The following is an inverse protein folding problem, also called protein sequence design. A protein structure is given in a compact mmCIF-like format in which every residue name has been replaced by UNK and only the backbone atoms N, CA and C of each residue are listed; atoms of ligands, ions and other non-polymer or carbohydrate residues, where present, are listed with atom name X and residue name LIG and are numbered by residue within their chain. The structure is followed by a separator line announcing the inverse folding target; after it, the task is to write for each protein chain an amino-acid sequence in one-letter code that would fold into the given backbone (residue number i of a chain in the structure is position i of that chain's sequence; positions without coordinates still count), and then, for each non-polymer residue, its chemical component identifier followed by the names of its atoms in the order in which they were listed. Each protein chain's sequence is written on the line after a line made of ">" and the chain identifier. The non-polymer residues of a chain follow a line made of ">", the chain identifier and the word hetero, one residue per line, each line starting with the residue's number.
data_IF_689081477411
#
_entry.id   IF_689081477411
#
_cell.length_a   1.000
_cell.length_b   1.000
_cell.length_c   1.000
_cell.angle_alpha   90.00
_cell.angle_beta   90.00
_cell.angle_gamma   90.00
#
_symmetry.space_group_name_H-M   'P 1'
#
loop_
_entity.id
_entity.type
_entity.pdbx_description
1 polymer ?
#
# COMPACT_ATOMS: atom_id res chain seq x y z
N UNK A 1 19.13 4.47 5.43
CA UNK A 1 19.01 3.96 6.66
C UNK A 1 19.48 2.98 7.23
N UNK A 2 17.80 2.17 6.24
CA UNK A 2 17.96 0.17 6.66
C UNK A 2 19.37 -0.64 6.76
N UNK A 3 20.43 -0.04 5.42
CA UNK A 3 21.34 -1.25 5.27
C UNK A 3 22.59 -0.87 6.41
N UNK A 4 22.34 0.17 7.43
CA UNK A 4 23.40 0.77 8.37
C UNK A 4 22.62 0.15 9.67
N UNK A 5 21.38 0.00 9.70
CA UNK A 5 20.65 -1.00 10.95
C UNK A 5 20.47 -2.54 10.88
N UNK A 6 20.37 -2.53 9.45
CA UNK A 6 20.72 -3.92 9.14
C UNK A 6 21.92 -4.33 9.06
N UNK A 7 23.22 -3.95 8.84
CA UNK A 7 24.64 -4.70 9.00
C UNK A 7 25.02 -4.95 10.35
N UNK A 8 24.02 -3.92 11.65
CA UNK A 8 24.24 -4.30 12.80
C UNK A 8 23.58 -5.28 13.50
N UNK A 9 22.52 -5.56 12.67
CA UNK A 9 21.04 -6.88 13.11
C UNK A 9 21.42 -8.13 12.18
N UNK A 10 22.55 -8.17 11.43
CA UNK A 10 22.50 -9.82 10.36
C UNK A 10 21.59 -9.66 9.15
N UNK A 11 20.44 -8.08 8.81
CA UNK A 11 19.76 -8.55 7.80
C UNK A 11 20.28 -8.61 6.72
N UNK A 12 20.10 -9.19 5.84
CA UNK A 12 20.45 -9.28 4.11
C UNK A 12 20.59 -7.52 3.92
N UNK A 13 21.73 -6.99 2.70
CA UNK A 13 21.97 -5.64 2.32
C UNK A 13 20.19 -5.58 1.48
N UNK A 14 19.62 -4.61 1.64
CA UNK A 14 18.23 -3.61 0.99
C UNK A 14 19.05 -3.04 -0.35
N UNK A 15 18.06 -3.68 -1.60
CA UNK A 15 18.47 -2.62 -2.59
C UNK A 15 17.61 -2.84 -3.81
N UNK A 16 17.28 -2.48 -5.21
CA UNK A 16 16.51 -2.98 -5.90
C UNK A 16 15.54 -3.84 -5.98
N UNK A 17 16.23 -5.28 -5.65
CA UNK A 17 15.98 -6.65 -5.87
C UNK A 17 14.69 -6.94 -4.60
N UNK A 18 15.18 -6.30 -3.46
CA UNK A 18 14.36 -6.18 -2.44
C UNK A 18 12.92 -5.13 -2.21
N UNK A 19 13.19 -4.04 -3.10
CA UNK A 19 12.20 -3.56 -3.04
C UNK A 19 11.10 -3.88 -4.38
N UNK A 20 11.72 -4.62 -5.21
CA UNK A 20 10.63 -5.43 -6.39
C UNK A 20 10.16 -6.50 -5.68
N UNK A 21 10.64 -7.17 -4.67
CA UNK A 21 10.11 -8.13 -3.91
C UNK A 21 9.13 -7.38 -3.26
N UNK A 22 9.19 -6.67 -2.29
CA UNK A 22 8.55 -6.10 -1.22
C UNK A 22 7.04 -5.21 -2.02
N UNK A 23 7.42 -4.75 -3.46
CA UNK A 23 5.84 -4.00 -4.01
C UNK A 23 5.46 -5.06 -4.73
N UNK A 24 5.57 -6.35 -4.62
CA UNK A 24 4.97 -7.15 -5.68
C UNK A 24 3.68 -7.13 -5.19
N UNK A 25 2.28 -8.15 -5.84
CA UNK A 25 1.71 -7.83 -5.37
C UNK A 25 1.37 -9.08 -4.04
N UNK A 26 2.62 -9.89 -3.73
CA UNK A 26 2.12 -10.07 -2.49
C UNK A 26 2.91 -10.12 -1.54
N UNK A 27 4.09 -8.54 -1.73
CA UNK A 27 4.46 -7.88 -0.80
C UNK A 27 4.09 -6.93 -0.13
N UNK A 28 4.61 -6.33 0.94
CA UNK A 28 4.08 -5.76 1.94
C UNK A 28 3.75 -4.34 1.63
N UNK A 29 4.51 -3.76 0.57
CA UNK A 29 4.37 -2.20 0.00
C UNK A 29 3.74 -2.48 -0.96
N UNK A 30 2.53 -1.13 -0.60
CA UNK A 30 1.67 -0.52 -1.33
C UNK A 30 1.82 0.41 -2.38
N UNK A 31 3.05 0.21 -3.42
CA UNK A 31 3.51 1.08 -4.02
C UNK A 31 3.03 0.83 -5.89
N UNK A 32 2.83 1.50 -6.53
CA UNK A 32 2.83 1.82 -7.82
C UNK A 32 1.95 2.63 -8.41
N UNK A 33 0.95 2.13 -9.86
CA UNK A 33 -0.34 2.88 -10.42
C UNK A 33 -1.19 2.93 -9.04
N UNK A 34 -2.31 3.53 -9.21
CA UNK A 34 -3.21 3.70 -8.16
C UNK A 34 -4.25 2.72 -8.40
N UNK A 35 -4.09 2.14 -9.46
CA UNK A 35 -4.76 0.47 -9.80
C UNK A 35 -4.34 -0.54 -9.16
N UNK A 36 -2.89 -0.84 -9.46
CA UNK A 36 -2.09 -1.71 -9.01
C UNK A 36 -1.74 -1.40 -7.21
N UNK A 37 -2.22 -0.09 -6.36
CA UNK A 37 -2.58 -0.15 -5.04
C UNK A 37 -3.83 -0.45 -4.58
N UNK A 38 -4.55 -0.19 -5.41
CA UNK A 38 -5.99 -0.25 -4.95
C UNK A 38 -6.22 -2.05 -5.32
N UNK A 39 -5.61 -2.48 -5.97
CA UNK A 39 -5.70 -4.29 -6.13
C UNK A 39 -5.54 -5.01 -5.13
N UNK A 40 -4.13 -4.25 -4.80
CA UNK A 40 -3.71 -4.89 -3.39
C UNK A 40 -4.40 -4.44 -1.85
N UNK A 41 -5.27 -3.44 -1.90
CA UNK A 41 -5.59 -2.83 -1.05
C UNK A 41 -7.04 -4.16 -0.57
N UNK A 42 -7.46 -4.22 -2.03
CA UNK A 42 -8.72 -5.11 -2.16
C UNK A 42 -8.12 -7.01 -1.73
N UNK A 43 -7.18 -7.06 -2.42
CA UNK A 43 -6.50 -8.27 -1.75
C UNK A 43 -6.54 -8.53 -0.21
N UNK A 44 -5.64 -7.13 0.21
CA UNK A 44 -5.53 -7.61 1.70
C UNK A 44 -6.98 -7.70 2.58
N UNK A 45 -7.80 -6.63 2.25
CA UNK A 45 -9.23 -6.49 2.41
C UNK A 45 -10.06 -8.17 2.46
N UNK A 46 -9.93 -8.72 1.58
CA UNK A 46 -9.98 -10.34 1.17
C UNK A 46 -9.18 -11.34 1.86
N UNK A 47 -8.03 -11.08 2.07
CA UNK A 47 -7.16 -12.08 3.31
C UNK A 47 -7.60 -11.56 4.54
N UNK A 48 -7.83 -10.38 5.09
CA UNK A 48 -7.88 -9.98 6.36
C UNK A 48 -9.61 -9.91 6.99
N UNK A 49 -9.90 -9.08 5.95
CA UNK A 49 -11.65 -8.44 6.14
C UNK A 49 -11.43 -7.54 6.92
N UNK A 50 -10.30 -6.89 6.90
CA UNK A 50 -9.96 -5.05 7.66
C UNK A 50 -11.02 -3.96 7.02
N UNK A 51 -11.53 -3.34 8.00
CA UNK A 51 -12.23 -2.13 7.70
C UNK A 51 -11.55 -0.93 7.37
N UNK A 52 -10.46 -0.77 7.73
CA UNK A 52 -9.74 0.59 7.87
C UNK A 52 -8.25 0.33 7.44
N UNK A 53 -8.18 0.64 6.39
CA UNK A 53 -6.24 0.91 5.52
C UNK A 53 -6.25 2.03 6.07
N UNK A 54 -4.90 2.54 6.50
CA UNK A 54 -4.15 3.59 6.65
C UNK A 54 -2.56 3.14 5.89
N UNK A 55 -2.74 4.60 5.47
CA UNK A 55 -1.41 4.76 4.39
C UNK A 55 -0.38 5.57 5.22
N UNK A 56 0.66 4.77 5.19
CA UNK A 56 2.04 6.12 5.63
C UNK A 56 3.09 6.16 3.88
N UNK A 57 2.99 7.68 3.66
CA UNK A 57 3.50 8.08 2.22
C UNK A 57 4.97 8.42 2.31
N UNK A 58 5.27 9.26 3.51
CA UNK A 58 6.66 9.73 3.97
C UNK A 58 7.40 9.06 4.65
N UNK A 59 7.87 8.29 3.99
CA UNK A 59 9.08 7.48 4.47
C UNK A 59 10.40 7.87 4.04
N UNK A 60 11.24 8.36 5.16
CA UNK A 60 12.50 8.77 4.87
C UNK A 60 12.61 10.38 4.51
N UNK A 61 13.20 10.69 3.70
CA UNK A 61 13.67 12.20 2.86
C UNK A 61 12.92 12.04 1.23
N UNK A 62 11.23 11.70 1.54
CA UNK A 62 10.18 11.79 0.60
C UNK A 62 9.93 14.00 0.15
N UNK A 63 10.47 14.27 -0.85
CA UNK A 63 10.04 15.71 -1.46
C UNK A 63 8.52 15.96 -0.91
N UNK A 64 8.39 17.08 -0.43
CA UNK A 64 6.86 17.11 0.02
C UNK A 64 6.00 17.34 -0.72
N UNK A 65 6.28 17.71 -2.26
CA UNK A 65 5.40 17.86 -3.28
C UNK A 65 5.01 16.25 -3.78
N UNK A 66 5.85 15.53 -3.54
CA UNK A 66 5.36 13.86 -4.11
C UNK A 66 4.84 13.43 -3.08
N UNK A 67 4.93 13.94 -1.95
CA UNK A 67 4.06 12.85 -0.46
C UNK A 67 2.60 13.90 -0.98
N UNK A 68 2.72 15.08 -1.31
CA UNK A 68 1.16 15.89 -1.61
C UNK A 68 0.92 15.06 -3.03
N UNK A 69 1.01 15.18 -4.08
CA UNK A 69 0.47 13.99 -4.88
C UNK A 69 0.21 12.51 -4.73
N UNK A 70 0.69 12.07 -3.92
CA UNK A 70 0.58 10.65 -3.33
C UNK A 70 -1.13 10.44 -3.03
N UNK A 71 -1.20 11.77 -2.27
CA UNK A 71 -2.01 12.28 -1.20
C UNK A 71 -3.51 12.15 -2.14
N UNK A 72 -2.91 13.34 -2.90
CA UNK A 72 -3.72 13.50 -4.56
C UNK A 72 -4.39 11.96 -4.82
N UNK A 73 -3.87 11.35 -5.55
CA UNK A 73 -3.93 10.12 -6.12
C UNK A 73 -4.26 8.98 -5.47
N UNK A 74 -4.23 9.15 -4.03
CA UNK A 74 -4.98 8.01 -3.02
C UNK A 74 -6.16 8.60 -3.37
N UNK A 75 -6.69 9.87 -2.42
CA UNK A 75 -7.83 10.51 -2.33
C UNK A 75 -8.92 10.61 -3.95
N UNK A 76 -8.44 10.53 -5.00
CA UNK A 76 -8.88 10.50 -6.25
C UNK A 76 -8.99 9.55 -6.83
N UNK A 77 -8.26 8.99 -7.18
CA UNK A 77 -8.29 7.84 -7.68
C UNK A 77 -7.86 6.51 -7.01
N UNK A 78 -7.33 5.54 -5.84
CA UNK A 78 -7.07 4.94 -4.93
C UNK A 78 -8.44 4.19 -4.35
N UNK A 79 -9.03 5.25 -3.52
CA UNK A 79 -10.23 5.24 -2.54
C UNK A 79 -11.28 5.39 -3.28
N UNK A 80 -11.66 5.79 -4.24
CA UNK A 80 -13.10 6.20 -5.41
C UNK A 80 -13.10 4.17 -5.91
N UNK A 81 -11.76 3.81 -6.05
CA UNK A 81 -11.98 2.11 -7.01
C UNK A 81 -12.12 1.40 -5.57
N UNK A 82 -11.62 1.60 -4.73
CA UNK A 82 -11.63 0.43 -3.61
C UNK A 82 -13.15 0.46 -3.11
N UNK A 83 -13.85 1.67 -2.83
CA UNK A 83 -15.24 1.72 -2.64
C UNK A 83 -15.88 1.17 -3.25
N UNK A 84 -15.61 1.58 -4.48
CA UNK A 84 -17.19 1.14 -5.61
C UNK A 84 -16.68 -0.25 -5.85
N UNK A 85 -15.57 -1.01 -5.42
CA UNK A 85 -15.00 -2.73 -5.54
C UNK A 85 -16.00 -3.32 -4.48
N UNK A 86 -15.96 -2.61 -3.20
CA UNK A 86 -15.81 -3.20 -2.11
C UNK A 86 -17.67 -3.21 -1.90
N UNK A 87 -18.74 -2.11 -2.29
CA UNK A 87 -20.11 -1.93 -2.63
C UNK A 87 -20.88 -2.92 -3.81
N UNK A 88 -19.68 -3.51 -4.50
CA UNK A 88 -20.19 -3.91 -5.52
C UNK A 88 -20.08 -5.33 -4.74
N UNK A 89 -19.19 -5.75 -4.11
CA UNK A 89 -18.92 -7.17 -3.60
C UNK A 89 -19.98 -7.59 -2.83
N UNK A 90 -20.55 -6.34 -1.55
CA UNK A 90 -21.15 -6.73 -0.70
C UNK A 90 -22.59 -5.66 -0.95
N UNK A 91 -23.78 -6.50 -1.44
CA UNK A 91 -24.86 -5.26 -1.61
C UNK A 91 -25.14 -5.75 -0.65
N UNK A 92 -25.82 -4.43 0.20
CA UNK A 92 -26.23 -4.07 1.37
C UNK A 92 -27.12 -5.59 2.16
N UNK A 93 -26.17 -5.98 3.25
CA UNK A 93 -26.90 -6.95 3.83
C UNK A 93 -26.75 -7.76 4.99
N UNK A 94 -25.23 -7.25 5.26
CA UNK A 94 -24.02 -8.31 6.39
C UNK A 94 -23.67 -7.79 7.25
N UNK A 95 -24.35 -7.10 8.74
CA UNK A 95 -23.85 -6.40 9.84
C UNK A 95 -23.12 -7.12 10.22
N UNK A 96 -21.97 -7.23 10.77
CA UNK A 96 -20.77 -8.10 11.33
C UNK A 96 -21.08 -8.10 12.65
#
# INVERSE_FOLDING_TARGET
>A
MMNRIGRERGWPPSGRREYEALRSPRGALAVGSPEQVAEKILFEHELFGHQRYLAHMSVGAVEHRDVMRSIELYGTRVAPIVHAEIARREPAGTPA
#
